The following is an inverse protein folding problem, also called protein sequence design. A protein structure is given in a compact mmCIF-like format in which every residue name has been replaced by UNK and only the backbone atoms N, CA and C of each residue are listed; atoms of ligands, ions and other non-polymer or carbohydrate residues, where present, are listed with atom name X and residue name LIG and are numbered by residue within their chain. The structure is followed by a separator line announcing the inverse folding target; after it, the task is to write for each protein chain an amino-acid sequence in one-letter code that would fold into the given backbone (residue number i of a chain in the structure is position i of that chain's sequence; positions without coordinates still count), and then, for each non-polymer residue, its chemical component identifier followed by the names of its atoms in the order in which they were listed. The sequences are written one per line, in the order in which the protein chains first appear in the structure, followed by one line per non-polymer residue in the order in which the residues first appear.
data_IF_297467923791
#
_entry.id   IF_297467923791
#
_cell.length_a   1.000
_cell.length_b   1.000
_cell.length_c   1.000
_cell.angle_alpha   90.00
_cell.angle_beta   90.00
_cell.angle_gamma   90.00
#
_symmetry.space_group_name_H-M   'P 1'
#
loop_
_entity.id
_entity.type
_entity.pdbx_description
1 polymer ?
#
# COMPACT_ATOMS: atom_id res chain seq x y z
N UNK A 1 17.28 69.30 -13.36
CA UNK A 1 17.86 68.55 -13.27
C UNK A 1 17.04 67.20 -13.27
N UNK A 2 16.38 66.03 -14.14
CA UNK A 2 16.17 65.09 -13.61
C UNK A 2 16.69 63.50 -14.09
N UNK A 3 16.17 62.81 -13.25
CA UNK A 3 17.54 62.09 -13.28
C UNK A 3 16.81 60.32 -14.47
N UNK A 4 17.95 60.26 -15.48
CA UNK A 4 16.81 59.27 -16.44
C UNK A 4 17.58 57.85 -15.49
N UNK A 5 15.85 57.25 -16.00
CA UNK A 5 15.88 56.10 -15.40
C UNK A 5 16.42 54.69 -16.43
N UNK A 6 17.30 54.05 -16.14
CA UNK A 6 18.20 53.11 -17.54
C UNK A 6 17.51 51.93 -18.07
N UNK A 7 16.74 51.65 -19.03
CA UNK A 7 15.39 51.29 -19.40
C UNK A 7 15.76 49.15 -18.74
N UNK A 8 17.19 49.20 -18.93
CA UNK A 8 17.35 47.79 -18.82
C UNK A 8 16.76 46.92 -17.38
N UNK A 9 16.91 47.92 -16.25
CA UNK A 9 16.57 47.47 -14.71
C UNK A 9 14.81 47.06 -14.66
N UNK A 10 14.16 48.08 -15.62
CA UNK A 10 12.85 47.26 -15.64
C UNK A 10 12.31 46.19 -16.68
N UNK A 11 13.05 45.62 -17.44
CA UNK A 11 13.15 44.15 -18.46
C UNK A 11 13.48 43.26 -17.45
N UNK A 12 14.32 43.14 -16.04
CA UNK A 12 14.99 42.50 -15.81
C UNK A 12 13.91 42.18 -14.34
N UNK A 13 13.33 43.18 -14.22
CA UNK A 13 12.34 42.52 -12.78
C UNK A 13 11.06 42.29 -13.67
N UNK A 14 10.68 43.28 -14.88
CA UNK A 14 9.36 41.75 -15.33
C UNK A 14 9.88 40.72 -15.97
N UNK A 15 10.87 40.43 -16.17
CA UNK A 15 11.49 38.65 -16.89
C UNK A 15 11.74 37.95 -15.28
N UNK A 16 11.88 38.67 -14.20
CA UNK A 16 11.88 37.87 -12.75
C UNK A 16 9.92 37.65 -12.39
N UNK A 17 9.65 38.56 -12.94
CA UNK A 17 8.01 38.49 -12.26
C UNK A 17 7.39 37.59 -13.12
N UNK A 18 7.66 37.74 -14.35
CA UNK A 18 7.28 36.50 -15.82
C UNK A 18 7.71 35.34 -14.85
N UNK A 19 8.93 35.12 -14.83
CA UNK A 19 9.54 33.73 -14.01
C UNK A 19 9.22 33.25 -12.81
N UNK A 20 8.72 34.08 -12.18
CA UNK A 20 7.87 33.93 -10.67
C UNK A 20 6.53 33.51 -11.24
N UNK A 21 5.90 34.07 -11.59
CA UNK A 21 4.66 33.67 -12.27
C UNK A 21 4.67 32.13 -13.08
N UNK A 22 5.43 31.91 -13.60
CA UNK A 22 5.18 30.90 -14.54
C UNK A 22 5.93 29.25 -13.72
N UNK A 23 6.38 29.94 -12.07
CA UNK A 23 6.65 28.95 -11.15
C UNK A 23 5.62 28.50 -10.23
N UNK A 24 4.73 29.55 -10.47
CA UNK A 24 3.64 29.85 -9.80
C UNK A 24 2.69 29.17 -10.61
N UNK A 25 2.35 29.20 -11.38
CA UNK A 25 1.44 28.58 -12.71
C UNK A 25 1.81 27.36 -13.16
N UNK A 26 3.53 26.61 -12.74
CA UNK A 26 3.40 25.58 -12.75
C UNK A 26 3.07 24.82 -11.42
N UNK A 27 2.87 25.46 -10.29
CA UNK A 27 2.86 24.31 -8.89
C UNK A 27 1.12 24.73 -8.77
N UNK A 28 0.29 23.83 -9.54
CA UNK A 28 -0.73 23.36 -9.13
C UNK A 28 -0.24 22.78 -8.06
N UNK A 29 -1.07 22.96 -6.23
CA UNK A 29 -0.74 22.48 -5.38
C UNK A 29 -0.06 20.57 -5.59
N UNK A 30 1.07 20.23 -5.52
CA UNK A 30 1.91 19.02 -5.40
C UNK A 30 1.27 18.50 -4.04
N UNK A 31 -0.37 18.09 -3.31
CA UNK A 31 -0.42 17.35 -1.99
C UNK A 31 0.10 16.13 -1.87
N UNK A 32 0.59 15.69 -0.86
CA UNK A 32 1.17 14.20 -0.29
C UNK A 32 0.20 14.01 1.01
N UNK A 33 -1.51 13.95 0.61
CA UNK A 33 -1.86 13.32 1.18
C UNK A 33 -2.90 12.21 1.04
N UNK A 34 -3.50 11.24 1.20
CA UNK A 34 -4.53 9.76 1.27
C UNK A 34 -5.67 10.87 1.41
N UNK A 35 -6.26 10.97 0.31
CA UNK A 35 -7.53 11.38 0.62
C UNK A 35 -8.58 10.66 -0.92
N UNK A 36 -9.68 10.70 -0.22
CA UNK A 36 -11.03 10.02 -1.99
C UNK A 36 -11.05 10.60 -2.74
N UNK A 37 -10.95 10.69 -3.98
CA UNK A 37 -11.14 10.91 -5.17
C UNK A 37 -9.81 12.20 -5.63
N UNK A 38 -8.55 11.85 -4.88
CA UNK A 38 -7.26 12.50 -4.76
C UNK A 38 -6.77 11.63 -6.10
N UNK A 39 -5.87 11.89 -7.11
CA UNK A 39 -5.31 10.88 -8.10
C UNK A 39 -3.57 11.04 -8.24
N UNK A 40 -3.35 10.16 -8.18
CA UNK A 40 -1.69 9.39 -7.88
C UNK A 40 -0.94 8.77 -9.65
N UNK A 41 0.16 8.88 -10.07
CA UNK A 41 0.12 8.49 -11.12
C UNK A 41 1.10 7.08 -10.23
N UNK A 42 0.98 6.12 -10.96
CA UNK A 42 2.08 4.81 -10.36
C UNK A 42 2.78 4.44 -10.75
N UNK A 43 3.03 4.99 -12.12
CA UNK A 43 4.10 4.71 -13.11
C UNK A 43 5.17 5.25 -12.75
N UNK A 44 5.45 6.25 -12.14
CA UNK A 44 6.56 6.67 -11.50
C UNK A 44 7.27 6.08 -10.45
N UNK A 45 6.11 4.80 -9.09
CA UNK A 45 6.62 4.00 -8.94
C UNK A 45 6.93 2.91 -8.74
N UNK A 46 6.41 2.39 -9.78
CA UNK A 46 5.64 0.81 -9.99
C UNK A 46 6.61 -0.44 -9.56
N UNK A 47 6.41 -1.36 -8.51
CA UNK A 47 7.24 -2.09 -7.91
C UNK A 47 8.22 -1.47 -6.78
N UNK A 48 7.83 -0.30 -6.71
CA UNK A 48 8.32 0.37 -5.04
C UNK A 48 7.66 1.49 -4.60
N UNK A 49 6.25 1.23 -4.98
CA UNK A 49 5.19 2.17 -4.23
C UNK A 49 5.40 1.64 -2.44
N UNK A 50 5.43 0.78 -1.72
CA UNK A 50 6.12 0.59 -0.72
C UNK A 50 6.89 2.03 0.30
N UNK A 51 7.97 2.58 -1.16
CA UNK A 51 9.01 3.55 -0.10
C UNK A 51 7.68 4.85 -0.42
N UNK A 52 6.68 5.12 -0.97
CA UNK A 52 5.85 6.54 -0.42
C UNK A 52 4.71 6.18 -0.24
N UNK A 53 4.67 4.93 0.18
CA UNK A 53 2.93 4.81 0.76
C UNK A 53 3.50 3.29 1.66
N UNK A 54 2.85 3.97 2.81
CA UNK A 54 3.66 3.31 3.97
C UNK A 54 2.61 1.68 4.75
N UNK A 55 2.94 0.68 3.87
CA UNK A 55 2.03 -0.55 3.86
C UNK A 55 2.76 -1.76 4.18
N UNK A 56 4.43 -1.50 4.37
CA UNK A 56 5.26 -2.90 4.80
C UNK A 56 6.65 -1.83 5.89
N UNK A 57 7.41 -2.38 6.60
CA UNK A 57 8.46 -2.19 7.10
C UNK A 57 9.61 -0.90 5.90
N UNK A 58 9.56 -0.02 6.48
CA UNK A 58 11.15 0.46 5.70
C UNK A 58 12.74 0.47 6.59
N UNK A 59 13.30 -0.21 6.09
CA UNK A 59 14.47 0.75 6.67
C UNK A 59 14.86 2.16 7.27
N UNK A 60 14.06 2.74 8.05
CA UNK A 60 14.28 3.79 7.92
C UNK A 60 14.71 4.10 9.95
N UNK A 61 15.86 5.08 9.80
CA UNK A 61 16.62 4.97 10.93
C UNK A 61 16.63 6.08 11.92
N UNK A 62 15.27 6.80 11.71
CA UNK A 62 14.92 8.07 12.49
C UNK A 62 13.14 7.90 12.34
N UNK A 63 13.19 7.21 13.99
CA UNK A 63 11.74 8.14 14.57
C UNK A 63 11.02 9.34 14.90
N UNK A 64 11.40 10.26 13.38
CA UNK A 64 11.39 11.40 13.72
C UNK A 64 10.12 11.66 12.76
N UNK A 65 9.95 11.32 11.67
CA UNK A 65 8.28 11.28 10.59
C UNK A 65 7.54 9.89 10.53
N UNK A 66 6.82 10.65 11.47
CA UNK A 66 5.39 9.60 11.07
C UNK A 66 4.23 9.86 10.09
N UNK A 67 4.98 9.46 8.59
CA UNK A 67 4.43 9.71 7.37
C UNK A 67 3.49 8.57 6.84
N UNK A 68 2.65 8.56 6.72
CA UNK A 68 1.76 7.42 6.30
C UNK A 68 1.44 7.13 4.67
N UNK A 69 2.05 8.58 4.28
CA UNK A 69 1.53 8.86 2.34
C UNK A 69 2.10 9.80 1.82
N UNK A 70 3.12 9.83 1.19
CA UNK A 70 4.17 10.52 0.42
C UNK A 70 3.95 10.76 -1.26
N UNK A 71 3.66 9.61 -1.36
CA UNK A 71 3.44 9.41 -3.17
C UNK A 71 2.91 11.60 -3.64
N UNK A 72 3.13 11.89 -4.43
CA UNK A 72 2.08 13.26 -4.69
C UNK A 72 0.46 12.82 -5.63
N UNK A 73 -0.35 13.79 -4.69
CA UNK A 73 -1.54 13.94 -5.17
C UNK A 73 -2.01 14.79 -6.22
N UNK A 74 -2.98 15.01 -6.89
CA UNK A 74 -3.80 15.75 -7.92
C UNK A 74 -5.40 15.70 -7.47
N UNK A 75 -5.95 16.74 -6.97
CA UNK A 75 -6.99 16.60 -7.19
C UNK A 75 -8.06 16.88 -8.58
N UNK A 76 -8.75 16.06 -8.90
CA UNK A 76 -9.20 15.87 -10.44
C UNK A 76 -10.76 16.48 -10.15
N UNK A 77 -11.55 16.16 -9.20
CA UNK A 77 -12.58 16.91 -9.36
C UNK A 77 -13.01 17.94 -8.03
N UNK A 78 -13.93 18.81 -8.56
CA UNK A 78 -14.16 20.01 -7.19
C UNK A 78 -15.20 19.26 -5.95
N UNK A 79 -15.16 19.50 -4.84
CA UNK A 79 -15.93 18.77 -3.92
C UNK A 79 -16.36 17.59 -3.82
N UNK A 80 -15.45 16.63 -4.01
CA UNK A 80 -15.35 15.49 -3.57
C UNK A 80 -15.66 14.83 -2.13
N UNK A 81 -16.09 15.60 -1.16
CA UNK A 81 -16.23 15.24 -0.18
C UNK A 81 -17.85 14.93 0.05
N UNK A 82 -18.32 15.52 -0.81
CA UNK A 82 -19.63 15.43 -0.20
C UNK A 82 -20.56 13.82 -1.09
N UNK A 83 -19.61 13.36 -1.90
CA UNK A 83 -19.68 11.67 -2.16
C UNK A 83 -18.87 10.94 -1.56
N UNK A 84 -17.58 11.26 -0.70
CA UNK A 84 -16.88 10.38 0.37
C UNK A 84 -17.66 10.50 1.55
N UNK A 85 -17.41 9.18 2.66
CA UNK A 85 -17.51 9.09 3.51
C UNK A 85 -16.29 8.85 4.64
N UNK A 86 -16.38 9.23 5.38
CA UNK A 86 -14.77 8.95 6.41
C UNK A 86 -15.01 8.59 7.87
N UNK A 87 -14.82 7.26 8.12
CA UNK A 87 -14.72 7.05 9.25
C UNK A 87 -13.68 6.85 10.02
N UNK A 88 -13.69 7.67 11.46
CA UNK A 88 -12.50 7.31 12.61
C UNK A 88 -13.26 6.02 13.25
N UNK A 89 -12.27 5.14 13.62
CA UNK A 89 -12.89 4.40 15.04
C UNK A 89 -11.79 4.55 15.61
N UNK A 90 -11.78 5.19 16.94
CA UNK A 90 -11.43 5.59 18.26
C UNK A 90 -12.19 5.31 19.48
N UNK A 91 -13.20 4.71 19.16
CA UNK A 91 -13.58 3.67 20.51
C UNK A 91 -12.44 3.20 21.07
N UNK A 92 -12.24 3.72 22.91
CA UNK A 92 -11.51 2.97 23.50
C UNK A 92 -11.82 1.53 24.31
N UNK A 93 -10.96 0.88 24.31
CA UNK A 93 -10.93 -0.92 24.72
C UNK A 93 -11.89 -1.96 23.57
N UNK A 94 -12.00 -1.05 22.48
CA UNK A 94 -12.66 -2.25 21.62
C UNK A 94 -11.71 -2.22 20.90
N UNK A 95 -11.07 -3.39 20.71
CA UNK A 95 -10.45 -4.09 19.03
C UNK A 95 -10.81 -4.00 18.24
N UNK A 96 -11.02 -3.06 17.30
CA UNK A 96 -11.77 -3.13 15.87
C UNK A 96 -10.50 -3.22 14.71
N UNK A 97 -10.24 -4.57 14.44
CA UNK A 97 -9.59 -5.26 13.85
C UNK A 97 -9.91 -7.02 13.67
N UNK A 98 -8.38 -7.56 12.96
CA UNK A 98 -8.58 -8.61 12.57
C UNK A 98 -7.72 -9.60 13.04
N UNK A 99 -7.75 -10.86 13.06
CA UNK A 99 -6.83 -12.21 13.04
C UNK A 99 -6.98 -12.36 11.70
N UNK A 100 -5.73 -12.67 10.80
CA UNK A 100 -5.73 -13.63 9.70
C UNK A 100 -4.91 -14.31 10.24
N UNK A 101 -5.32 -15.81 9.11
CA UNK A 101 -3.99 -16.97 9.08
C UNK A 101 -4.55 -16.99 7.56
N UNK A 102 -3.14 -17.24 6.81
CA UNK A 102 -3.22 -17.59 5.41
C UNK A 102 -1.94 -18.62 4.84
N UNK A 103 -2.57 -19.51 3.70
CA UNK A 103 -1.52 -20.53 4.29
C UNK A 103 -0.96 -19.97 2.91
N UNK A 104 0.41 -19.91 2.53
CA UNK A 104 0.85 -19.73 1.18
C UNK A 104 1.61 -20.74 0.39
N UNK A 105 1.58 -21.74 -0.40
CA UNK A 105 2.28 -22.88 -1.12
C UNK A 105 3.64 -22.26 -1.62
N UNK A 106 3.78 -21.04 -1.98
CA UNK A 106 4.84 -20.52 -2.48
C UNK A 106 5.22 -18.57 -2.28
N UNK A 107 6.24 -18.53 -2.60
CA UNK A 107 6.91 -16.99 -2.36
C UNK A 107 5.48 -16.56 -2.99
N UNK A 108 4.84 -16.23 -4.11
CA UNK A 108 4.32 -15.77 -4.94
C UNK A 108 2.88 -15.50 -4.41
N UNK A 109 2.67 -16.54 -4.08
CA UNK A 109 1.24 -16.68 -2.91
C UNK A 109 1.05 -16.06 -0.96
N UNK A 110 2.36 -15.85 -0.92
CA UNK A 110 2.85 -15.17 0.09
C UNK A 110 2.61 -13.56 0.21
N UNK A 111 3.04 -12.75 -0.94
CA UNK A 111 2.93 -11.59 -1.46
C UNK A 111 1.79 -11.01 -1.93
N UNK A 112 0.90 -12.00 -2.91
CA UNK A 112 -0.26 -12.14 -2.89
C UNK A 112 -1.31 -12.09 -1.26
N UNK A 113 -0.83 -13.11 -0.65
CA UNK A 113 -1.67 -12.93 0.59
C UNK A 113 -1.32 -11.69 1.52
N UNK A 114 -0.13 -11.40 1.85
CA UNK A 114 0.26 -9.60 2.46
C UNK A 114 -0.49 -8.50 1.34
N UNK A 115 -0.68 -8.36 0.22
CA UNK A 115 -1.29 -7.43 -0.17
C UNK A 115 -2.77 -7.41 -1.05
N UNK A 116 -3.31 -8.50 -0.33
CA UNK A 116 -4.72 -9.32 -0.72
C UNK A 116 -5.73 -8.19 -0.66
N UNK A 117 -5.77 -6.96 0.27
CA UNK A 117 -6.37 -5.83 0.19
C UNK A 117 -6.02 -4.61 -0.61
N UNK A 118 -5.04 -4.95 -1.50
CA UNK A 118 -5.01 -3.69 -2.16
C UNK A 118 -5.12 -4.03 -3.96
N UNK A 119 -6.08 -3.66 -4.39
CA UNK A 119 -6.47 -3.27 -5.49
C UNK A 119 -6.02 -1.67 -6.52
N UNK A 120 -6.02 -2.30 -7.53
CA UNK A 120 -5.15 -1.16 -8.81
C UNK A 120 -6.11 -1.87 -9.71
N UNK A 121 -6.95 -1.11 -9.95
CA UNK A 121 -7.41 -1.19 -11.88
C UNK A 121 -6.56 -1.19 -12.81
N UNK A 122 -7.10 -2.29 -13.70
CA UNK A 122 -6.11 -2.79 -14.96
C UNK A 122 -4.72 -3.30 -14.78
N UNK A 123 -4.40 -3.92 -13.13
CA UNK A 123 -3.75 -4.70 -13.32
C UNK A 123 -3.85 -6.45 -12.87
N UNK A 124 -3.23 -7.45 -13.22
CA UNK A 124 -3.96 -8.87 -12.25
C UNK A 124 -3.24 -8.81 -11.27
N UNK A 125 -1.99 -8.30 -11.26
CA UNK A 125 -1.23 -7.91 -9.91
C UNK A 125 -0.95 -7.05 -9.30
N UNK A 126 -1.73 -6.77 -8.21
CA UNK A 126 -2.11 -5.64 -7.71
C UNK A 126 -0.17 -5.28 -6.88
N UNK A 127 -0.23 -6.85 -6.11
CA UNK A 127 1.12 -6.73 -4.93
C UNK A 127 2.63 -6.44 -5.89
N UNK A 128 2.20 -6.79 -6.92
CA UNK A 128 3.66 -6.86 -7.78
C UNK A 128 4.08 -4.99 -7.65
N UNK A 129 3.05 -4.03 -7.65
CA UNK A 129 3.32 -2.73 -7.98
C UNK A 129 4.07 -2.42 -6.74
N UNK A 130 3.95 -3.19 -5.51
CA UNK A 130 4.62 -2.87 -4.53
C UNK A 130 5.78 -3.69 -4.47
N UNK A 131 6.31 -5.03 -4.97
CA UNK A 131 7.40 -5.91 -4.29
C UNK A 131 7.81 -6.58 -5.11
N UNK A 132 7.69 -5.52 -6.83
CA UNK A 132 8.43 -5.81 -7.90
C UNK A 132 9.73 -5.50 -8.10
N UNK A 133 9.88 -4.19 -7.56
CA UNK A 133 11.20 -4.13 -7.14
C UNK A 133 12.08 -4.78 -5.66
N UNK A 134 11.43 -6.09 -5.39
CA UNK A 134 12.04 -6.95 -4.30
C UNK A 134 13.44 -7.54 -4.38
N UNK A 135 14.43 -6.79 -3.92
CA UNK A 135 15.50 -8.42 -4.20
C UNK A 135 15.48 -9.79 -2.93
N UNK A 136 15.49 -10.63 -2.42
CA UNK A 136 15.54 -11.32 -1.94
C UNK A 136 16.01 -11.14 -0.27
N UNK A 137 17.06 -10.18 -0.55
CA UNK A 137 17.23 -10.01 1.08
C UNK A 137 16.50 -8.92 1.40
N UNK A 138 16.16 -8.02 0.60
CA UNK A 138 14.74 -6.73 1.17
C UNK A 138 13.77 -7.41 1.48
N UNK A 139 13.24 -8.55 0.27
CA UNK A 139 11.68 -9.45 0.85
C UNK A 139 12.23 -9.99 1.97
N UNK A 140 13.33 -10.43 2.33
CA UNK A 140 13.54 -11.45 3.32
C UNK A 140 13.50 -10.92 4.86
N UNK A 141 13.96 -9.54 4.78
CA UNK A 141 13.54 -8.21 6.12
C UNK A 141 12.86 -7.66 6.30
N UNK A 142 12.14 -7.72 4.76
CA UNK A 142 10.46 -6.74 5.05
C UNK A 142 9.74 -7.84 5.50
N UNK A 143 9.60 -9.74 5.45
CA UNK A 143 9.49 -10.65 5.78
C UNK A 143 9.64 -11.30 6.95
N UNK A 144 10.83 -10.31 7.36
CA UNK A 144 11.20 -10.97 8.87
C UNK A 144 11.50 -12.45 8.72
N UNK A 145 12.16 -13.16 8.11
CA UNK A 145 12.40 -14.27 7.83
C UNK A 145 13.86 -13.76 7.07
N UNK A 146 14.48 -15.01 6.92
CA UNK A 146 16.09 -15.39 6.01
C UNK A 146 16.26 -15.61 5.03
N UNK A 147 16.81 -14.78 4.08
CA UNK A 147 17.24 -15.21 2.71
C UNK A 147 16.77 -15.96 2.01
N UNK A 148 17.77 -17.26 2.81
CA UNK A 148 17.44 -18.83 2.29
C UNK A 148 16.18 -19.08 2.03
N UNK A 149 15.47 -18.68 2.89
CA UNK A 149 13.78 -18.75 2.99
C UNK A 149 13.11 -18.60 2.07
N UNK A 150 13.81 -17.24 1.67
CA UNK A 150 12.90 -16.47 0.34
C UNK A 150 13.15 -17.56 -1.46
N UNK A 151 14.34 -17.64 -1.52
CA UNK A 151 14.92 -18.26 -2.44
C UNK A 151 14.41 -19.74 -2.57
N UNK A 152 14.31 -20.84 -1.62
CA UNK A 152 14.26 -22.16 -1.51
C UNK A 152 12.93 -22.47 -1.67
N UNK A 153 12.37 -23.68 -2.22
CA UNK A 153 11.79 -24.61 -1.99
C UNK A 153 10.44 -24.27 -1.02
N UNK A 154 10.21 -23.62 -0.11
CA UNK A 154 9.61 -23.43 0.64
C UNK A 154 7.68 -23.24 0.69
N UNK A 155 7.13 -23.25 1.31
CA UNK A 155 5.77 -22.71 1.94
C UNK A 155 5.40 -22.35 3.22
N UNK A 156 4.72 -21.12 3.46
CA UNK A 156 4.68 -20.19 4.36
C UNK A 156 3.22 -20.19 4.91
N UNK A 157 2.95 -19.75 6.12
CA UNK A 157 2.08 -19.50 6.75
C UNK A 157 2.20 -17.89 7.11
N UNK A 158 1.40 -16.50 6.86
CA UNK A 158 1.36 -15.34 7.21
C UNK A 158 -0.10 -15.59 8.07
N UNK A 159 0.66 -15.08 9.56
CA UNK A 159 0.15 -14.83 10.88
C UNK A 159 -0.02 -12.76 11.02
N UNK A 160 -1.24 -12.84 10.55
CA UNK A 160 -1.55 -11.29 10.82
C UNK A 160 -2.59 -10.87 11.58
N UNK A 161 -2.19 -9.47 12.40
CA UNK A 161 -3.28 -9.38 13.39
C UNK A 161 -2.88 -7.50 13.26
N UNK A 162 -4.57 -7.03 12.77
CA UNK A 162 -4.84 -5.81 12.37
C UNK A 162 -5.24 -4.50 13.38
N UNK A 163 -5.09 -3.30 13.14
CA UNK A 163 -6.20 -2.67 13.86
C UNK A 163 -6.55 -1.30 13.22
N UNK A 164 -7.57 -1.29 12.40
CA UNK A 164 -8.09 -0.07 12.01
C UNK A 164 -8.30 1.04 12.08
N UNK A 165 -7.99 2.03 12.11
CA UNK A 165 -8.14 3.86 12.42
C UNK A 165 -8.85 4.59 11.87
N UNK A 166 -8.82 4.39 10.29
CA UNK A 166 -9.58 5.55 9.76
C UNK A 166 -9.98 4.43 8.12
N UNK A 167 -11.25 4.58 7.67
CA UNK A 167 -11.41 4.20 6.97
C UNK A 167 -12.28 5.29 6.20
N UNK A 168 -12.02 5.26 4.73
CA UNK A 168 -12.32 6.38 3.95
C UNK A 168 -13.06 5.65 2.51
N UNK A 169 -14.46 6.03 1.99
CA UNK A 169 -14.07 5.42 1.00
C UNK A 169 -15.44 6.15 -0.13
N UNK A 170 -15.53 6.14 -1.39
CA UNK A 170 -16.94 7.03 -2.10
C UNK A 170 -18.19 6.13 -2.21
N UNK A 171 -19.23 7.43 -1.91
CA UNK A 171 -20.60 6.56 -1.29
C UNK A 171 -20.81 5.61 -2.21
N UNK A 172 -21.14 6.34 -3.89
CA UNK A 172 -21.35 5.72 -4.91
C UNK A 172 -20.61 5.96 -6.35
N UNK A 173 -20.54 5.40 -7.12
CA UNK A 173 -20.07 6.10 -8.51
C UNK A 173 -19.90 7.43 -8.48
N UNK A 174 -18.72 8.08 -9.14
CA UNK A 174 -18.74 10.04 -9.42
C UNK A 174 -19.61 9.94 -10.68
N UNK A 175 -20.76 11.08 -10.25
CA UNK A 175 -21.49 11.50 -11.38
C UNK A 175 -20.81 11.91 -12.75
N UNK A 176 -21.22 11.64 -13.71
CA UNK A 176 -20.92 11.56 -15.13
C UNK A 176 -20.66 13.84 -14.85
N UNK A 177 -21.55 14.02 -14.18
CA UNK A 177 -21.41 15.89 -14.36
C UNK A 177 -20.62 16.37 -13.19
N UNK A 178 -19.64 15.59 -12.48
CA UNK A 178 -19.36 16.21 -11.11
C UNK A 178 -18.12 17.05 -12.08
N UNK A 179 -18.02 18.48 -11.31
CA UNK A 179 -17.34 19.38 -11.54
C UNK A 179 -16.17 18.99 -11.70
N UNK A 180 -14.70 18.92 -13.04
CA UNK A 180 -13.76 19.24 -12.73
C UNK A 180 -12.68 20.05 -12.58
N UNK A 181 -11.89 20.22 -11.75
CA UNK A 181 -10.87 21.38 -11.73
C UNK A 181 -9.88 22.05 -13.06
N UNK A 182 -10.34 23.19 -13.06
CA UNK A 182 -10.48 24.26 -14.17
C UNK A 182 -9.01 23.42 -15.50
N UNK A 183 -8.05 23.14 -14.82
CA UNK A 183 -6.43 22.75 -15.12
C UNK A 183 -7.57 21.17 -15.95
N UNK A 184 -7.65 20.79 -14.99
CA UNK A 184 -7.77 19.46 -15.90
C UNK A 184 -9.45 19.43 -16.77
N UNK A 185 -9.79 20.30 -16.48
CA UNK A 185 -11.32 20.39 -17.85
C UNK A 185 -10.24 21.07 -18.99
N UNK A 186 -9.27 22.04 -19.18
CA UNK A 186 -8.72 22.12 -19.72
C UNK A 186 -7.53 20.82 -20.48
N UNK A 187 -7.06 20.10 -19.65
CA UNK A 187 -6.56 19.20 -20.60
C UNK A 187 -7.22 18.18 -20.94
N UNK A 188 -8.21 17.37 -20.35
CA UNK A 188 -9.44 16.66 -21.04
C UNK A 188 -9.45 17.51 -22.56
N UNK A 189 -9.41 18.16 -22.68
CA UNK A 189 -10.10 19.08 -24.12
C UNK A 189 -9.02 18.45 -24.77
N UNK A 190 -7.85 18.74 -24.68
CA UNK A 190 -6.72 18.88 -25.38
C UNK A 190 -5.88 17.09 -25.51
N UNK A 191 -6.68 15.88 -24.76
CA UNK A 191 -6.74 14.85 -25.45
C UNK A 191 -7.16 13.95 -26.72
N UNK A 192 -5.99 13.63 -27.30
CA UNK A 192 -6.87 13.38 -28.74
C UNK A 192 -6.47 12.10 -29.39
N UNK A 193 -7.53 11.65 -29.63
CA UNK A 193 -8.16 9.83 -30.10
C UNK A 193 -7.17 9.60 -31.04
N UNK A 194 -6.21 8.24 -31.03
CA UNK A 194 -5.36 7.70 -31.90
C UNK A 194 -3.80 8.56 -31.21
N UNK A 195 -3.45 9.50 -30.55
CA UNK A 195 -2.52 10.25 -30.34
C UNK A 195 -2.10 9.73 -28.77
N UNK A 196 -1.49 9.05 -28.72
CA UNK A 196 -0.55 7.99 -27.52
C UNK A 196 0.20 9.24 -26.42
N UNK A 197 0.66 10.12 -27.03
CA UNK A 197 1.69 11.23 -26.58
C UNK A 197 0.57 12.20 -25.65
N UNK A 198 -0.87 12.31 -25.93
CA UNK A 198 -1.45 13.43 -25.46
C UNK A 198 -1.89 12.47 -24.01
N UNK A 199 -2.56 11.27 -24.25
CA UNK A 199 -2.97 10.09 -23.07
C UNK A 199 -1.62 10.33 -21.78
N UNK A 200 -0.57 9.89 -22.84
CA UNK A 200 0.56 9.96 -21.55
C UNK A 200 0.94 11.58 -20.99
N UNK A 201 0.94 12.43 -21.49
CA UNK A 201 0.75 13.66 -21.36
C UNK A 201 0.05 14.19 -19.68
N UNK A 202 -1.36 13.61 -20.37
CA UNK A 202 -2.33 13.44 -19.29
C UNK A 202 -1.92 12.78 -17.68
N UNK A 203 -1.90 11.63 -18.52
CA UNK A 203 -1.69 10.80 -17.04
C UNK A 203 0.11 11.63 -15.76
N UNK A 204 1.16 12.10 -16.87
CA UNK A 204 1.68 12.81 -16.38
C UNK A 204 1.74 13.71 -15.32
N UNK A 205 0.50 14.75 -15.89
CA UNK A 205 0.39 15.85 -15.35
C UNK A 205 -0.65 15.74 -14.21
N UNK A 206 -1.73 14.64 -13.96
CA UNK A 206 -2.80 14.58 -13.10
C UNK A 206 -3.16 12.98 -12.49
N UNK A 207 -2.44 12.27 -12.81
CA UNK A 207 -1.92 10.66 -12.49
C UNK A 207 -2.64 9.78 -12.91
N UNK A 208 -2.51 8.76 -13.05
CA UNK A 208 -3.63 7.47 -13.93
C UNK A 208 -4.59 6.90 -13.37
N UNK A 209 -4.50 6.97 -11.52
CA UNK A 209 -5.68 6.28 -11.08
C UNK A 209 -6.09 7.37 -9.55
N UNK A 210 -7.12 7.46 -9.15
CA UNK A 210 -7.58 8.02 -8.06
C UNK A 210 -8.31 7.02 -6.72
N UNK A 211 -8.04 7.56 -5.79
CA UNK A 211 -8.05 6.87 -4.53
C UNK A 211 -9.34 6.47 -4.54
N UNK A 212 -10.34 5.33 -4.65
CA UNK A 212 -11.57 5.25 -4.53
C UNK A 212 -12.10 4.50 -3.04
N UNK A 213 -11.36 4.11 -2.88
CA UNK A 213 -11.25 3.76 -1.23
C UNK A 213 -10.06 3.75 -0.11
N UNK A 214 -9.52 3.41 0.86
CA UNK A 214 -8.64 3.35 1.47
C UNK A 214 -9.42 2.90 3.19
N UNK A 215 -7.62 2.04 4.16
CA UNK A 215 -7.78 1.81 5.32
C UNK A 215 -6.78 2.38 5.79
N UNK A 216 -6.44 2.90 7.07
CA UNK A 216 -5.73 3.07 7.45
C UNK A 216 -5.28 2.77 9.22
N UNK A 217 -4.53 2.51 9.74
CA UNK A 217 -4.02 2.07 11.16
C UNK A 217 -2.93 1.75 11.35
N UNK A 218 -2.49 -0.10 11.97
CA UNK A 218 -1.82 -0.27 11.98
C UNK A 218 -1.47 -1.98 12.24
N UNK A 219 -0.62 -2.73 11.96
CA UNK A 219 -0.56 -4.29 11.89
C UNK A 219 0.75 -4.48 12.25
N UNK A 220 0.67 -6.27 12.86
CA UNK A 220 1.66 -7.21 13.06
C UNK A 220 1.47 -7.93 12.20
N UNK A 221 2.35 -8.54 11.99
CA UNK A 221 2.40 -9.91 11.28
C UNK A 221 3.78 -10.94 11.14
N UNK A 222 3.67 -12.19 11.38
CA UNK A 222 4.79 -13.13 11.21
C UNK A 222 4.64 -13.73 10.23
N UNK A 223 5.51 -14.50 9.90
CA UNK A 223 5.50 -15.47 8.84
C UNK A 223 6.69 -16.83 9.09
N UNK A 224 5.54 -18.05 9.09
CA UNK A 224 6.54 -19.72 9.57
C UNK A 224 6.80 -19.98 8.25
N UNK A 225 7.50 -20.52 8.19
CA UNK A 225 8.16 -21.20 6.81
C UNK A 225 8.28 -22.82 7.15
N UNK A 226 7.74 -23.26 6.21
CA UNK A 226 7.96 -24.76 6.30
C UNK A 226 8.10 -25.69 4.81
N UNK A 227 9.10 -26.51 5.09
CA UNK A 227 8.99 -27.83 4.32
C UNK A 227 7.53 -28.27 4.11
N UNK A 228 7.68 -28.33 2.48
CA UNK A 228 5.96 -29.20 1.61
C UNK A 228 5.44 -29.69 2.34
N UNK A 229 6.33 -30.68 2.99
CA UNK A 229 5.74 -32.10 3.96
C UNK A 229 4.97 -31.50 5.15
N UNK A 230 5.67 -30.61 5.64
CA UNK A 230 4.75 -30.29 7.15
C UNK A 230 3.59 -30.09 6.97
N UNK A 231 3.88 -28.60 6.13
CA UNK A 231 2.69 -27.58 5.55
C UNK A 231 1.33 -28.22 4.89
N UNK A 232 1.55 -29.14 3.82
CA UNK A 232 0.48 -30.29 3.83
C UNK A 232 -0.07 -30.72 4.62
N UNK A 233 0.42 -31.13 5.66
CA UNK A 233 -0.33 -31.74 6.69
C UNK A 233 -0.86 -30.96 7.53
N UNK A 234 -0.31 -29.48 7.99
CA UNK A 234 -0.66 -28.45 8.67
C UNK A 234 -2.29 -28.01 7.97
N UNK A 235 -1.79 -27.65 6.85
CA UNK A 235 -3.24 -27.12 6.09
C UNK A 235 -4.11 -28.20 5.59
N UNK A 236 -3.62 -29.86 5.94
CA UNK A 236 -4.99 -30.68 5.85
C UNK A 236 -5.83 -30.77 7.15
N UNK A 237 -5.29 -30.75 8.29
CA UNK A 237 -5.83 -30.99 9.30
C UNK A 237 -6.38 -29.46 9.70
N UNK A 238 -6.16 -28.42 9.19
CA UNK A 238 -7.19 -26.71 9.24
C UNK A 238 -7.82 -27.02 8.51
N UNK A 239 -7.68 -27.54 7.20
CA UNK A 239 -8.75 -27.75 6.60
C UNK A 239 -9.99 -28.94 6.98
N UNK A 240 -9.58 -29.71 7.53
CA UNK A 240 -10.70 -30.76 8.24
C UNK A 240 -11.22 -30.23 9.18
N UNK A 241 -10.42 -29.01 9.95
CA UNK A 241 -11.20 -29.46 11.49
C UNK A 241 -12.13 -27.66 11.75
N UNK A 242 -11.29 -27.13 11.01
CA UNK A 242 -11.09 -25.51 11.30
C UNK A 242 -9.94 -25.00 12.34
N UNK A 243 -10.10 -23.62 12.16
CA UNK A 243 -9.21 -23.07 12.99
C UNK A 243 -9.42 -23.12 14.50
N UNK A 244 -11.04 -23.05 14.93
CA UNK A 244 -11.56 -23.29 16.12
C UNK A 244 -11.73 -24.68 16.15
N UNK A 245 -11.53 -25.49 15.53
CA UNK A 245 -11.76 -26.87 15.77
C UNK A 245 -10.42 -27.73 16.33
N UNK A 246 -9.62 -26.83 16.68
CA UNK A 246 -7.98 -27.31 16.76
C UNK A 246 -8.08 -27.06 18.56
N UNK A 247 -7.42 -27.79 19.14
CA UNK A 247 -6.92 -27.28 20.78
C UNK A 247 -6.13 -26.03 20.76
N UNK A 248 -6.26 -25.62 21.32
CA UNK A 248 -5.20 -24.25 21.26
C UNK A 248 -3.79 -24.99 21.75
N UNK A 249 -3.18 -26.20 22.18
CA UNK A 249 -2.36 -26.99 21.90
C UNK A 249 -1.62 -27.31 21.12
N UNK A 250 -2.54 -27.79 20.19
CA UNK A 250 -2.40 -28.46 18.76
C UNK A 250 -2.06 -26.90 17.90
N UNK A 251 -2.60 -26.02 17.94
CA UNK A 251 -2.17 -24.73 17.23
C UNK A 251 -1.18 -24.53 17.62
N UNK A 252 -0.48 -24.26 19.02
CA UNK A 252 0.71 -23.76 19.10
C UNK A 252 1.98 -24.80 18.59
N UNK A 253 1.57 -26.01 18.73
CA UNK A 253 2.90 -27.05 18.29
C UNK A 253 2.77 -27.26 16.68
N UNK A 254 1.76 -27.20 16.22
CA UNK A 254 2.03 -27.11 14.40
C UNK A 254 3.19 -25.50 14.28
N UNK A 255 2.79 -24.64 15.22
CA UNK A 255 3.62 -23.64 14.63
C UNK A 255 4.79 -23.25 15.17
N UNK A 256 5.30 -24.34 16.16
CA UNK A 256 6.51 -23.68 17.25
C UNK A 256 7.80 -24.69 16.15
N UNK A 257 8.96 -24.63 16.62
CA UNK A 257 10.24 -24.63 15.97
C UNK A 257 10.79 -26.15 15.43
N UNK A 258 9.98 -26.64 16.06
CA UNK A 258 9.98 -28.44 15.75
C UNK A 258 9.43 -28.94 14.27
N UNK A 259 8.39 -28.10 14.17
CA UNK A 259 7.50 -28.29 13.01
C UNK A 259 7.47 -27.41 11.58
N UNK A 260 7.90 -26.14 12.20
CA UNK A 260 8.36 -25.38 11.17
C UNK A 260 10.50 -24.78 11.06
N UNK A 261 10.57 -24.79 9.48
CA UNK A 261 12.04 -24.75 9.58
C UNK A 261 12.20 -23.16 9.78
N UNK A 262 11.37 -22.46 9.84
CA UNK A 262 11.95 -20.98 10.08
C UNK A 262 10.68 -20.20 11.10
N UNK A 263 10.78 -20.01 12.43
CA UNK A 263 9.53 -18.87 12.79
C UNK A 263 9.95 -17.23 12.15
N UNK A 264 9.59 -16.35 11.58
CA UNK A 264 10.05 -15.45 11.48
C UNK A 264 9.96 -14.11 12.11
N UNK A 265 10.49 -13.57 12.52
CA UNK A 265 10.52 -11.99 13.65
C UNK A 265 8.99 -11.44 13.27
N UNK A 266 8.72 -10.92 14.65
CA UNK A 266 7.67 -10.41 14.26
C UNK A 266 7.48 -8.71 13.75
N UNK A 267 6.96 -8.48 13.21
CA UNK A 267 6.87 -7.24 12.26
C UNK A 267 5.53 -6.52 11.91
N UNK A 268 5.85 -5.37 12.58
CA UNK A 268 5.04 -4.10 12.06
C UNK A 268 4.96 -3.73 10.60
N UNK A 269 3.97 -3.00 10.53
CA UNK A 269 3.52 -2.90 8.92
C UNK A 269 4.05 -1.24 8.92
N UNK A 270 4.34 -0.32 10.19
CA UNK A 270 4.50 0.46 10.19
C UNK A 270 6.09 0.96 10.31
N UNK A 271 7.07 -0.25 10.73
CA UNK A 271 8.47 -0.24 10.97
C UNK A 271 8.40 0.15 12.64
N UNK A 272 7.65 0.39 13.11
CA UNK A 272 7.41 0.77 14.51
C UNK A 272 7.86 -0.30 15.69
N UNK A 273 9.16 0.46 15.74
CA UNK A 273 10.39 -0.51 16.77
C UNK A 273 9.98 -0.98 18.06
N UNK A 274 8.90 0.00 18.72
CA UNK A 274 8.63 -0.02 20.22
C UNK A 274 7.58 -1.04 19.97
N UNK A 275 6.57 -0.79 19.01
CA UNK A 275 5.60 -2.16 18.47
C UNK A 275 6.44 -3.53 18.67
N UNK A 276 7.31 -3.57 17.67
CA UNK A 276 8.12 -5.03 17.64
C UNK A 276 8.77 -5.49 18.72
N UNK A 277 9.48 -4.45 19.56
CA UNK A 277 9.78 -4.66 20.92
C UNK A 277 9.11 -4.95 22.11
N UNK A 278 7.98 -4.41 22.05
CA UNK A 278 6.60 -5.06 22.57
C UNK A 278 6.19 -6.41 21.89
N UNK A 279 6.13 -6.94 21.18
CA UNK A 279 5.68 -8.12 20.82
C UNK A 279 7.13 -9.41 20.38
N UNK A 280 8.08 -8.33 20.85
CA UNK A 280 9.28 -9.82 21.45
C UNK A 280 8.95 -10.14 22.52
N UNK A 281 9.26 -9.13 23.68
CA UNK A 281 8.79 -9.67 25.40
C UNK A 281 7.22 -9.76 25.56
N UNK A 282 6.35 -9.61 25.06
CA UNK A 282 4.87 -10.29 25.65
C UNK A 282 4.54 -11.52 24.97
N UNK A 283 4.85 -11.56 23.64
CA UNK A 283 4.86 -12.92 22.64
C UNK A 283 5.95 -14.39 23.20
N UNK A 284 6.54 -14.00 23.84
CA UNK A 284 7.22 -14.81 23.80
C UNK A 284 6.34 -16.07 24.59
N UNK A 285 6.54 -17.35 24.35
CA UNK A 285 5.61 -18.52 24.59
C UNK A 285 6.76 -19.55 24.43
N UNK A 286 6.35 -20.59 26.35
CA UNK A 286 7.57 -21.19 26.75
C UNK A 286 6.93 -22.63 26.73
N UNK A 287 7.51 -23.76 26.10
CA UNK A 287 7.28 -24.89 26.08
C UNK A 287 8.15 -25.87 26.92
N UNK A 288 8.19 -26.45 28.11
CA UNK A 288 9.56 -26.94 28.39
C UNK A 288 10.37 -26.12 28.64
N UNK A 289 11.49 -26.24 28.18
CA UNK A 289 12.65 -25.76 28.09
C UNK A 289 12.85 -24.61 26.66
N UNK A 290 11.85 -24.46 25.45
CA UNK A 290 11.89 -24.13 24.46
C UNK A 290 10.89 -22.88 24.31
N UNK A 291 11.99 -21.64 24.09
CA UNK A 291 11.56 -20.19 24.00
C UNK A 291 11.49 -20.09 23.00
N UNK A 292 10.33 -19.49 22.23
CA UNK A 292 10.21 -19.04 20.80
C UNK A 292 8.67 -17.54 20.84
N UNK A 293 9.24 -16.61 20.24
CA UNK A 293 8.08 -16.00 19.91
C UNK A 293 6.91 -15.73 18.88
N UNK A 294 5.88 -16.03 19.50
CA UNK A 294 4.54 -16.02 18.41
C UNK A 294 3.91 -15.40 18.37
N UNK A 295 2.91 -14.71 17.42
CA UNK A 295 1.78 -14.05 17.26
C UNK A 295 0.56 -14.90 17.53
N UNK A 296 0.51 -16.15 17.40
CA UNK A 296 -0.55 -16.29 18.09
C UNK A 296 -1.26 -16.74 19.58
N UNK A 297 0.07 -15.86 20.03
CA UNK A 297 -0.16 -15.44 21.52
C UNK A 297 -1.42 -14.46 22.14
N UNK A 298 -1.80 -13.45 21.16
CA UNK A 298 -2.50 -13.08 20.87
C UNK A 298 -4.11 -13.55 20.48
N UNK A 299 -4.16 -14.52 19.74
CA UNK A 299 -5.10 -15.41 20.01
C UNK A 299 -6.27 -15.80 20.46
N UNK A 300 -7.32 -15.65 20.62
CA UNK A 300 -8.27 -15.45 22.08
C UNK A 300 -7.90 -14.72 23.25
N UNK A 301 -6.60 -14.11 23.34
CA UNK A 301 -5.95 -13.54 24.58
C UNK A 301 -6.29 -12.05 24.42
N UNK A 302 -7.79 -11.78 25.08
CA UNK A 302 -8.06 -10.03 25.25
C UNK A 302 -6.99 -8.97 25.99
N UNK A 303 -6.52 -9.54 27.11
CA UNK A 303 -5.72 -8.72 27.85
C UNK A 303 -4.20 -8.08 26.95
N UNK A 304 -3.59 -9.37 26.20
CA UNK A 304 -2.81 -8.88 25.30
C UNK A 304 -3.39 -7.99 24.38
N UNK A 305 -4.33 -8.15 23.92
CA UNK A 305 -4.87 -7.58 22.79
C UNK A 305 -5.32 -5.57 23.07
N UNK A 306 -5.34 -5.91 23.97
CA UNK A 306 -5.65 -4.48 24.79
C UNK A 306 -4.72 -3.79 25.10
N UNK A 307 -3.54 -4.44 25.57
CA UNK A 307 -2.78 -3.71 25.47
C UNK A 307 -1.83 -3.74 24.35
N UNK A 308 -2.62 -4.06 22.76
CA UNK A 308 -1.89 -3.73 22.07
C UNK A 308 -2.59 -2.37 21.21
N UNK A 309 -3.89 -2.79 21.42
CA UNK A 309 -4.56 -2.04 20.77
C UNK A 309 -3.82 -0.29 21.07
N UNK A 310 -3.26 -0.27 21.92
CA UNK A 310 -3.11 1.38 22.84
C UNK A 310 -1.25 1.48 21.73
N UNK A 311 -1.02 0.34 21.01
CA UNK A 311 0.44 0.45 20.51
C UNK A 311 0.15 0.66 19.02
N UNK A 312 -0.64 0.28 18.68
CA UNK A 312 -1.28 0.43 17.33
C UNK A 312 -1.82 1.33 16.91
N UNK A 313 -0.73 2.66 16.39
CA UNK A 313 -1.35 3.71 16.46
C UNK A 313 -1.80 4.16 14.06
N UNK A 314 -2.39 5.08 14.29
CA UNK A 314 -2.27 5.23 12.35
C UNK A 314 -0.99 5.27 11.54
N UNK A 315 -0.45 4.47 11.50
CA UNK A 315 1.11 4.89 11.14
C UNK A 315 0.68 3.72 9.64
N UNK A 316 -0.11 3.09 9.00
CA UNK A 316 0.13 2.80 8.16
C UNK A 316 -0.72 2.21 7.13
N UNK A 317 -0.87 2.30 5.85
CA UNK A 317 -1.72 2.14 4.72
C UNK A 317 -2.06 0.30 4.93
N UNK A 318 -3.69 -0.11 5.04
CA UNK A 318 -3.66 -1.24 5.62
C UNK A 318 -4.57 -2.34 4.01
N UNK A 319 -5.49 -1.34 3.52
CA UNK A 319 -6.03 -1.29 2.52
C UNK A 319 -6.01 -0.25 1.38
N UNK A 320 -6.19 -0.54 -0.04
CA UNK A 320 -6.18 0.35 -0.95
C UNK A 320 -7.04 0.03 -1.97
N UNK A 321 -7.80 1.09 -2.43
CA UNK A 321 -8.48 0.53 -3.88
C UNK A 321 -8.28 1.79 -4.59
N UNK A 322 -7.87 1.52 -6.10
CA UNK A 322 -6.94 2.31 -6.88
C UNK A 322 -8.06 2.51 -7.99
N UNK A 323 -8.84 3.57 -8.48
CA UNK A 323 -9.60 3.37 -9.86
C UNK A 323 -8.96 3.60 -10.91
N UNK A 324 -9.21 3.65 -12.08
CA UNK A 324 -8.42 4.30 -13.37
C UNK A 324 -8.86 5.99 -13.41
N UNK A 325 -8.24 6.66 -13.56
CA UNK A 325 -8.62 8.19 -13.94
C UNK A 325 -9.65 8.66 -15.32
N UNK A 326 -9.68 7.48 -15.93
CA UNK A 326 -10.51 7.45 -17.43
C UNK A 326 -11.79 8.00 -17.14
N UNK A 327 -12.53 8.22 -16.12
CA UNK A 327 -14.09 8.53 -15.49
C UNK A 327 -14.10 9.92 -15.98
N UNK A 328 -12.84 10.91 -16.04
CA UNK A 328 -13.07 12.46 -16.53
C UNK A 328 -13.11 12.51 -17.79
N UNK A 329 -13.04 11.26 -18.52
CA UNK A 329 -13.51 11.31 -19.88
C UNK A 329 -14.93 10.99 -20.08
N UNK A 330 -16.11 10.79 -19.09
CA UNK A 330 -17.61 10.26 -19.39
C UNK A 330 -18.33 11.06 -20.27
N UNK A 331 -17.84 12.44 -20.61
CA UNK A 331 -18.97 12.77 -21.44
C UNK A 331 -18.11 12.78 -23.05
N UNK A 332 -16.87 12.28 -23.20
CA UNK A 332 -16.43 12.18 -24.46
C UNK A 332 -16.07 10.92 -24.66
N UNK A 333 -17.22 9.61 -24.73
CA UNK A 333 -17.01 8.04 -24.57
C UNK A 333 -15.94 7.59 -25.79
N UNK A 334 -15.72 8.47 -27.20
CA UNK A 334 -14.30 7.81 -27.83
C UNK A 334 -13.11 8.39 -27.13
N UNK A 335 -12.79 10.00 -26.30
CA UNK A 335 -11.45 9.67 -25.92
C UNK A 335 -11.51 8.64 -24.61
N UNK A 336 -12.53 8.58 -23.75
CA UNK A 336 -12.43 7.85 -22.62
C UNK A 336 -12.24 6.21 -22.93
N UNK A 337 -12.37 5.56 -24.03
CA UNK A 337 -11.99 4.44 -24.29
C UNK A 337 -10.75 4.18 -24.95
N UNK A 338 -9.99 5.13 -26.26
CA UNK A 338 -8.81 5.72 -26.10
C UNK A 338 -8.00 6.03 -24.81
N UNK A 339 -8.50 6.40 -23.95
CA UNK A 339 -7.36 6.78 -22.67
C UNK A 339 -7.50 5.29 -22.53
N UNK A 340 -8.27 4.37 -21.90
CA UNK A 340 -8.63 3.65 -21.22
C UNK A 340 -7.56 2.28 -21.88
N UNK A 341 -7.86 2.39 -23.04
CA UNK A 341 -7.03 1.40 -23.80
C UNK A 341 -5.40 1.64 -23.67
N UNK A 342 -4.86 3.06 -23.76
CA UNK A 342 -3.74 3.52 -23.51
C UNK A 342 -3.09 3.12 -22.54
N UNK A 343 -3.93 3.41 -20.96
CA UNK A 343 -3.39 2.95 -19.75
C UNK A 343 -3.35 1.88 -19.75
N UNK A 344 -4.27 0.87 -19.57
CA UNK A 344 -4.12 -0.65 -19.96
C UNK A 344 -3.14 -1.16 -20.31
N UNK A 345 -2.97 -0.50 -21.82
CA UNK A 345 -1.55 -1.44 -22.71
C UNK A 345 -0.21 -1.13 -22.06
N UNK A 346 -0.09 -0.13 -21.44
CA UNK A 346 0.99 0.77 -20.40
C UNK A 346 1.49 -0.19 -19.22
N UNK A 347 0.14 -0.32 -18.46
CA UNK A 347 0.01 -1.44 -17.11
C UNK A 347 0.58 -2.55 -17.61
N UNK A 348 0.00 -3.57 -18.47
CA UNK A 348 0.13 -4.90 -18.72
C UNK A 348 1.61 -4.89 -19.17
N UNK A 349 2.39 -3.62 -19.77
CA UNK A 349 3.78 -3.56 -20.23
C UNK A 349 4.54 -3.66 -18.95
N UNK A 350 4.21 -3.01 -18.09
CA UNK A 350 4.86 -2.51 -16.79
C UNK A 350 5.11 -3.53 -15.73
N UNK A 351 3.78 -4.48 -15.99
CA UNK A 351 3.51 -5.84 -14.97
C UNK A 351 4.44 -6.69 -16.06
N UNK A 352 4.66 -6.65 -17.15
CA UNK A 352 5.30 -7.78 -17.47
C UNK A 352 6.70 -7.51 -17.63
N UNK A 353 7.19 -6.21 -17.67
CA UNK A 353 8.80 -6.28 -17.76
C UNK A 353 9.36 -5.70 -16.22
N UNK A 354 8.94 -5.86 -15.56
CA UNK A 354 9.47 -5.37 -14.19
C UNK A 354 9.88 -6.25 -13.04
N UNK A 355 9.18 -7.44 -13.37
CA UNK A 355 9.19 -8.34 -12.57
C UNK A 355 10.82 -9.09 -13.49
N UNK A 356 10.47 -9.04 -14.88
CA UNK A 356 11.98 -9.80 -15.59
C UNK A 356 13.44 -9.57 -14.76
N UNK A 357 13.66 -8.53 -14.37
CA UNK A 357 14.85 -7.72 -13.72
C UNK A 357 15.35 -9.25 -12.47
N UNK A 358 14.49 -9.45 -12.01
CA UNK A 358 15.12 -10.74 -11.05
C UNK A 358 15.45 -12.05 -11.54
N UNK A 359 16.61 -12.38 -11.45
CA UNK A 359 18.06 -13.32 -12.19
C UNK A 359 17.44 -14.82 -11.80
N UNK A 360 16.07 -14.94 -11.33
CA UNK A 360 15.52 -16.12 -10.96
C UNK A 360 14.24 -16.61 -11.05
N UNK A 361 13.88 -16.10 -12.25
CA UNK A 361 12.27 -17.12 -12.49
C UNK A 361 12.87 -18.33 -13.15
#
# INVERSE_FOLDING_TARGET
MSPSLSPRRGLFRLWLLTLGLLVLAASGSRESQLRIGKAINIFLRYGYLGISMRVIPLNESSESERWIFKEPTRNIYKNMSELSESQEYTAPGIFHGDFHMEFCENRRQLFQAYFRDFTIESLDKPWEAFTGGWFPDNAAKKLGINTSFIVGDYSYVLVRVVRFRETGKLNSEIPVNQPLESDVQARVQQVQVGNVSSAVRFMESFGTHYVNSYTTGNSLYQVFVYSRKNYKMIKERIKSKGLNGLSKLDLYNYFAPWFAEHLGQIRSASANATVERWARRKLQYEYYVVKYVTLLKLHGNSTLLRSLDSLLGNDAILQLDLKAVNVVFRDHPQKQSWFHEVLDNNMKLWELNLPLNHPNR
#
